data_IF_735408711630
#
_entry.id   IF_735408711630
#
_cell.length_a   1.000
_cell.length_b   1.000
_cell.length_c   1.000
_cell.angle_alpha   90.00
_cell.angle_beta   90.00
_cell.angle_gamma   90.00
#
_symmetry.space_group_name_H-M   'P 1'
#
loop_
_entity.id
_entity.type
_entity.pdbx_description
1 polymer ?
#
# COMPACT_ATOMS: atom_id res chain seq x y z
N UNK A 1 -11.15 -0.66 1.06
CA UNK A 1 -10.54 -1.93 0.20
C UNK A 1 -10.92 -3.18 1.32
N UNK A 2 -11.06 -4.22 0.80
CA UNK A 2 -11.16 -5.50 1.24
C UNK A 2 -9.89 -6.63 1.00
N UNK A 3 -9.13 -6.87 2.47
CA UNK A 3 -7.42 -7.78 1.87
C UNK A 3 -8.18 -8.70 2.51
N UNK A 4 -7.42 -10.41 2.02
CA UNK A 4 -7.42 -11.30 2.61
C UNK A 4 -6.60 -11.27 3.79
N UNK A 5 -7.23 -12.23 4.34
CA UNK A 5 -6.75 -12.21 5.93
C UNK A 5 -5.32 -12.82 5.86
N UNK A 6 -4.92 -13.85 5.09
CA UNK A 6 -4.20 -14.49 5.21
C UNK A 6 -2.46 -13.26 4.03
N UNK A 7 -3.02 -12.35 4.10
CA UNK A 7 -1.96 -11.32 3.24
C UNK A 7 -1.74 -9.83 4.16
N UNK A 8 -2.58 -9.63 4.89
CA UNK A 8 -2.57 -8.84 6.22
C UNK A 8 -1.16 -9.05 6.67
N UNK A 9 -0.76 -9.74 7.15
CA UNK A 9 0.72 -9.43 7.55
C UNK A 9 2.00 -9.37 6.76
N UNK A 10 1.72 -9.54 5.47
CA UNK A 10 2.37 -9.27 4.55
C UNK A 10 2.46 -7.84 3.79
N UNK A 11 1.24 -7.04 4.03
CA UNK A 11 1.33 -5.80 3.87
C UNK A 11 1.91 -4.99 5.04
N UNK A 12 1.64 -5.89 6.46
CA UNK A 12 2.06 -5.05 7.91
C UNK A 12 3.91 -5.05 7.35
N UNK A 13 4.67 -6.34 6.87
CA UNK A 13 5.81 -6.77 7.04
C UNK A 13 6.18 -6.77 8.59
N UNK A 14 7.26 -7.53 8.69
CA UNK A 14 8.30 -7.37 9.44
C UNK A 14 8.18 -5.68 10.57
N UNK A 15 7.63 -5.59 11.42
CA UNK A 15 7.53 -4.79 12.46
C UNK A 15 6.50 -3.38 11.61
N UNK A 16 6.38 -3.76 10.67
CA UNK A 16 5.48 -2.80 10.24
C UNK A 16 6.04 -2.41 8.74
N UNK A 17 7.21 -2.47 8.57
CA UNK A 17 8.43 -2.21 7.61
C UNK A 17 7.52 -1.81 6.23
N UNK A 18 7.22 -2.90 5.89
CA UNK A 18 6.54 -2.76 4.35
C UNK A 18 5.19 -1.68 4.34
N UNK A 19 4.39 -1.32 5.14
CA UNK A 19 3.49 -0.72 5.35
C UNK A 19 4.10 0.60 5.79
N UNK A 20 5.14 1.08 6.42
CA UNK A 20 6.10 2.38 6.46
C UNK A 20 6.27 2.92 5.61
N UNK A 21 7.13 1.59 4.70
CA UNK A 21 8.00 2.06 3.35
C UNK A 21 6.57 2.95 2.45
N UNK A 22 5.60 2.14 2.63
CA UNK A 22 4.69 2.86 0.89
C UNK A 22 4.53 4.01 1.76
N UNK A 23 3.76 4.16 2.95
CA UNK A 23 3.22 5.24 3.81
C UNK A 23 4.53 6.29 3.15
N UNK A 24 5.92 6.68 3.75
CA UNK A 24 6.75 7.16 3.90
C UNK A 24 6.80 8.01 2.24
N UNK A 25 7.00 6.68 1.39
CA UNK A 25 7.17 6.51 -0.01
C UNK A 25 6.27 7.93 -0.68
N UNK A 26 5.01 7.63 -0.36
CA UNK A 26 3.42 7.95 -0.78
C UNK A 26 3.09 9.44 -0.24
N UNK A 27 3.57 9.86 0.61
CA UNK A 27 3.32 10.79 1.61
C UNK A 27 1.62 10.09 2.39
N UNK A 28 1.25 9.01 2.65
CA UNK A 28 -0.13 8.38 3.33
C UNK A 28 0.14 8.00 4.54
N UNK A 29 -1.03 7.52 5.02
CA UNK A 29 -1.30 6.74 6.12
C UNK A 29 -1.81 5.92 5.97
N UNK A 30 -1.97 4.87 5.95
CA UNK A 30 -2.72 3.56 5.79
C UNK A 30 -3.44 2.60 6.78
N UNK A 31 -4.48 2.83 7.02
CA UNK A 31 -5.42 2.12 7.91
C UNK A 31 -5.98 1.10 7.84
N UNK A 32 -5.44 -0.18 8.50
CA UNK A 32 -5.52 -1.87 8.26
C UNK A 32 -5.77 -2.29 9.37
N UNK A 33 -6.96 -3.23 9.13
CA UNK A 33 -7.92 -3.55 10.40
C UNK A 33 -8.01 -5.30 10.39
N UNK A 34 -6.85 -5.67 10.94
CA UNK A 34 -6.71 -7.28 11.31
C UNK A 34 -8.31 -8.41 10.81
N UNK A 35 -9.41 -8.00 11.72
CA UNK A 35 -10.02 -8.56 12.29
C UNK A 35 -10.70 -8.74 11.33
N UNK A 36 -11.36 -7.53 10.21
CA UNK A 36 -12.19 -7.28 9.23
C UNK A 36 -11.53 -7.45 7.51
N UNK A 37 -10.13 -7.15 7.70
CA UNK A 37 -9.48 -7.42 6.08
C UNK A 37 -9.85 -5.91 5.86
N UNK A 38 -10.20 -4.65 6.53
CA UNK A 38 -10.73 -3.71 5.59
C UNK A 38 -9.60 -2.58 5.79
N UNK A 39 -9.25 -1.89 4.64
CA UNK A 39 -7.98 -0.96 4.41
C UNK A 39 -7.94 0.13 3.58
N UNK A 40 -7.64 1.03 4.35
CA UNK A 40 -8.23 2.67 3.99
C UNK A 40 -6.75 3.34 4.17
N UNK A 41 -7.23 4.43 3.23
CA UNK A 41 -5.72 5.03 2.76
C UNK A 41 -6.67 6.94 2.84
N UNK A 42 -5.46 7.33 3.76
CA UNK A 42 -5.71 8.72 3.96
C UNK A 42 -4.67 8.97 3.65
N UNK A 43 -4.62 10.73 2.73
CA UNK A 43 -3.62 11.35 2.37
C UNK A 43 -2.95 12.20 4.00
N UNK A 44 -1.79 12.62 3.70
CA UNK A 44 -0.77 13.46 4.35
C UNK A 44 -0.56 14.63 4.02
N UNK A 45 -1.34 15.49 4.58
CA UNK A 45 -0.81 16.86 2.74
C UNK A 45 0.11 17.53 3.34
N UNK A 46 1.35 17.47 4.30
CA UNK A 46 1.90 18.31 5.15
C UNK A 46 3.10 17.58 4.64
N UNK A 47 2.78 16.10 4.28
CA UNK A 47 3.84 15.34 3.77
C UNK A 47 4.74 15.92 2.72
N UNK A 48 6.13 15.68 2.72
CA UNK A 48 6.97 16.55 1.09
C UNK A 48 6.64 15.36 -0.06
N UNK A 49 6.79 14.65 0.10
CA UNK A 49 5.82 13.30 -1.00
C UNK A 49 4.40 13.60 -1.18
N UNK A 50 3.86 14.45 -0.86
CA UNK A 50 2.28 14.26 -0.96
C UNK A 50 1.88 14.81 -2.57
N UNK A 51 1.25 13.84 -3.15
CA UNK A 51 0.75 14.23 -4.30
C UNK A 51 -0.89 13.71 -4.06
N UNK A 52 -1.87 14.42 -4.97
CA UNK A 52 -2.98 14.08 -5.38
C UNK A 52 -3.57 12.37 -5.40
N UNK A 53 -2.44 11.98 -6.72
CA UNK A 53 -2.68 10.69 -7.36
C UNK A 53 -1.89 9.14 -6.01
N UNK A 54 -1.38 10.06 -4.98
CA UNK A 54 -0.67 8.96 -4.66
C UNK A 54 -1.46 7.48 -3.49
N UNK A 55 -2.45 8.16 -3.74
CA UNK A 55 -3.46 7.03 -3.20
C UNK A 55 -4.30 6.35 -3.89
N UNK A 56 -4.20 6.21 -5.64
CA UNK A 56 -4.04 5.37 -6.11
C UNK A 56 -2.75 4.64 -6.70
N UNK A 57 -2.09 4.78 -6.61
CA UNK A 57 -0.65 4.46 -6.49
C UNK A 57 -0.74 3.14 -5.04
N UNK A 58 -0.95 4.02 -4.32
CA UNK A 58 -1.18 3.16 -2.64
C UNK A 58 -1.84 1.92 -2.77
N UNK A 59 -3.23 2.36 -3.58
CA UNK A 59 -4.10 0.76 -3.71
C UNK A 59 -3.74 -0.06 -4.77
N UNK A 60 -3.09 0.09 -5.90
CA UNK A 60 -2.04 -0.47 -6.85
C UNK A 60 -1.50 -1.35 -6.07
N UNK A 61 -0.18 -0.84 -5.36
CA UNK A 61 0.73 -1.61 -4.52
C UNK A 61 0.19 -2.65 -3.46
N UNK A 62 -1.24 -1.98 -2.50
CA UNK A 62 -1.72 -2.94 -1.71
C UNK A 62 -2.44 -4.07 -2.28
N UNK A 63 -3.07 -4.07 -3.97
CA UNK A 63 -3.88 -4.77 -4.27
C UNK A 63 -2.83 -5.59 -4.98
N UNK A 64 -1.50 -5.50 -5.80
CA UNK A 64 -0.57 -6.45 -6.14
C UNK A 64 -0.26 -7.36 -4.65
N UNK A 65 0.25 -6.90 -3.78
CA UNK A 65 0.79 -7.52 -2.47
C UNK A 65 -0.76 -8.19 -2.35
N UNK A 66 -2.19 -7.99 -2.04
CA UNK A 66 -2.84 -8.97 -2.32
C UNK A 66 -3.51 -10.07 -3.13
N UNK A 67 -2.90 -9.90 -3.88
CA UNK A 67 -2.89 -10.93 -5.06
C UNK A 67 -1.77 -11.78 -5.22
N UNK A 68 -0.85 -11.77 -4.26
CA UNK A 68 0.42 -12.40 -4.13
C UNK A 68 1.86 -12.22 -4.66
N UNK A 69 1.78 -10.83 -5.12
CA UNK A 69 3.10 -10.33 -5.82
C UNK A 69 3.78 -10.37 -4.25
N UNK A 70 5.30 -10.13 -4.28
CA UNK A 70 5.99 -9.76 -3.16
C UNK A 70 6.07 -8.00 -3.00
N UNK A 71 5.82 -7.81 -1.40
CA UNK A 71 6.37 -6.51 -2.16
C UNK A 71 7.26 -5.55 -2.23
N UNK A 72 8.78 -6.01 -2.62
CA UNK A 72 9.61 -5.91 -3.35
C UNK A 72 9.39 -5.35 -4.65
N UNK A 73 8.32 -6.25 -5.69
CA UNK A 73 7.84 -6.12 -6.88
C UNK A 73 6.96 -5.31 -6.80
N UNK A 74 5.69 -5.30 -6.23
CA UNK A 74 4.68 -4.50 -5.61
C UNK A 74 5.12 -3.08 -5.52
N UNK A 75 6.40 -2.83 -4.86
CA UNK A 75 6.91 -1.58 -4.74
C UNK A 75 7.62 -0.65 -6.41
N UNK A 76 7.27 -1.89 -7.32
CA UNK A 76 7.55 -0.98 -8.58
C UNK A 76 6.19 0.07 -8.63
N UNK A 77 5.21 -0.29 -8.35
CA UNK A 77 3.69 0.55 -9.29
C UNK A 77 4.02 2.02 -8.32
N UNK A 78 4.87 2.29 -7.59
CA UNK A 78 5.05 3.39 -7.17
C UNK A 78 5.52 4.15 -8.06
N UNK A 79 6.08 4.20 -9.20
CA UNK A 79 6.75 4.46 -10.14
C UNK A 79 5.57 4.51 -11.19
N UNK A 80 4.76 5.65 -12.04
CA UNK A 80 3.43 5.68 -12.78
C UNK A 80 4.16 5.12 -13.78
N UNK A 81 4.92 4.98 -14.27
CA UNK A 81 5.30 3.96 -15.67
C UNK A 81 5.08 2.90 -15.55
N UNK A 82 5.18 2.14 -14.27
CA UNK A 82 4.36 1.08 -13.98
C UNK A 82 3.01 0.12 -13.80
N UNK A 83 2.55 -0.25 -14.35
CA UNK A 83 1.10 -0.67 -14.21
C UNK A 83 1.63 -2.13 -14.22
N UNK A 84 -0.36 -3.22 -13.57
CA UNK A 84 -0.66 -4.09 -12.73
C UNK A 84 -1.65 -4.57 -13.65
N UNK A 85 -1.40 -5.60 -15.15
CA UNK A 85 -2.54 -5.94 -15.91
C UNK A 85 -2.74 -7.38 -15.02
N UNK A 86 -3.87 -7.67 -14.90
CA UNK A 86 -4.79 -8.82 -13.94
C UNK A 86 -6.10 -9.36 -15.26
#
# INVERSE_FOLDING_TARGET
>A
MKIGKNRIAVIIGKNGETKKDIEESLGIQIALDSKTGNCDFKPILDHPNYNPLNIFSAQKVVNAINRGFNPVKAMKLLDETFDIEV
#
